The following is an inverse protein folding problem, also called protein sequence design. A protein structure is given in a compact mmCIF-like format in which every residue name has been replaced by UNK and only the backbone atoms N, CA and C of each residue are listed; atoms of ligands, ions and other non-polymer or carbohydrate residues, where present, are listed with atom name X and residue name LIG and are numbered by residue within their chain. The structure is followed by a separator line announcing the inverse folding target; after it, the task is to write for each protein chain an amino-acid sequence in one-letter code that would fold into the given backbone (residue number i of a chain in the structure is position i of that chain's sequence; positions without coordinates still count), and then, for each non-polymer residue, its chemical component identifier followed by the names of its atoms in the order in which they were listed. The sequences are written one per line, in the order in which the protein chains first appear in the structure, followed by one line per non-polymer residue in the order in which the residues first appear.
data_IF_820841096699
#
_entry.id   IF_820841096699
#
_cell.length_a   1.000
_cell.length_b   1.000
_cell.length_c   1.000
_cell.angle_alpha   90.00
_cell.angle_beta   90.00
_cell.angle_gamma   90.00
#
_symmetry.space_group_name_H-M   'P 1'
#
loop_
_entity.id
_entity.type
_entity.pdbx_description
1 polymer ?
#
# COMPACT_ATOMS: atom_id res chain seq x y z
N UNK A 1 -12.34 44.82 -29.98
CA UNK A 1 -11.43 43.74 -28.71
C UNK A 1 -12.87 42.67 -28.74
N UNK A 2 -12.41 41.52 -29.19
CA UNK A 2 -13.41 40.82 -28.93
C UNK A 2 -12.57 39.29 -27.99
N UNK A 3 -13.77 39.42 -26.75
CA UNK A 3 -13.81 38.96 -25.72
C UNK A 3 -13.62 37.41 -25.89
N UNK A 4 -12.54 36.27 -25.14
CA UNK A 4 -12.74 35.32 -25.67
C UNK A 4 -13.49 34.18 -24.23
N UNK A 5 -14.59 34.10 -24.63
CA UNK A 5 -15.06 33.18 -24.07
C UNK A 5 -14.59 31.68 -23.41
N UNK A 6 -13.37 31.24 -22.48
CA UNK A 6 -12.79 30.06 -22.15
C UNK A 6 -14.30 29.05 -21.96
N UNK A 7 -14.11 27.74 -22.92
CA UNK A 7 -15.03 27.16 -21.76
C UNK A 7 -14.90 26.20 -20.90
N UNK A 8 -15.67 26.24 -19.84
CA UNK A 8 -15.97 25.41 -18.25
C UNK A 8 -16.27 24.33 -18.64
N UNK A 9 -14.88 23.60 -18.82
CA UNK A 9 -14.25 22.51 -18.76
C UNK A 9 -13.24 21.40 -18.30
N UNK A 10 -13.10 20.96 -17.47
CA UNK A 10 -12.23 20.12 -16.64
C UNK A 10 -12.72 20.52 -15.02
N UNK A 11 -13.90 20.34 -14.51
CA UNK A 11 -13.50 20.53 -13.09
C UNK A 11 -13.40 18.76 -12.65
N UNK A 12 -12.13 18.56 -12.91
CA UNK A 12 -12.18 17.18 -12.12
C UNK A 12 -12.69 16.87 -11.03
N UNK A 13 -13.03 15.69 -11.24
CA UNK A 13 -14.08 15.84 -9.23
C UNK A 13 -12.87 15.41 -8.70
N UNK A 14 -12.86 16.63 -7.59
CA UNK A 14 -11.53 16.17 -6.75
C UNK A 14 -12.48 15.41 -5.80
N UNK A 15 -13.13 14.12 -6.08
CA UNK A 15 -13.13 13.24 -5.49
C UNK A 15 -12.18 13.32 -3.85
N UNK A 16 -12.98 13.75 -3.02
CA UNK A 16 -11.68 14.29 -1.71
C UNK A 16 -11.68 12.82 -1.32
N UNK A 17 -10.55 12.34 -1.80
CA UNK A 17 -9.58 11.05 -1.08
C UNK A 17 -9.16 11.42 0.16
N UNK A 18 -9.80 10.68 0.91
CA UNK A 18 -9.43 11.15 2.54
C UNK A 18 -7.67 11.08 2.14
N UNK A 19 -7.62 11.41 2.81
CA UNK A 19 -5.57 12.01 2.64
C UNK A 19 -5.22 10.61 3.51
N UNK A 20 -4.20 10.12 2.82
CA UNK A 20 -3.62 8.68 2.97
C UNK A 20 -3.29 8.89 4.16
N UNK A 21 -3.58 7.58 4.89
CA UNK A 21 -3.29 7.32 6.06
C UNK A 21 -1.74 6.83 6.18
N UNK A 22 -1.30 6.90 7.29
CA UNK A 22 0.10 6.64 7.52
C UNK A 22 0.55 5.19 7.38
N UNK A 23 -0.92 4.44 7.50
CA UNK A 23 -0.72 3.07 7.22
C UNK A 23 -1.00 2.76 5.77
N UNK A 24 -1.44 3.19 5.18
CA UNK A 24 -1.37 2.86 3.40
C UNK A 24 -0.03 3.41 2.76
N UNK A 25 0.74 4.51 3.40
CA UNK A 25 1.82 4.79 2.83
C UNK A 25 3.25 3.70 3.44
N UNK A 26 2.92 3.09 4.64
CA UNK A 26 3.52 2.15 4.88
C UNK A 26 3.42 0.68 4.58
N UNK A 27 2.15 0.64 3.52
CA UNK A 27 1.62 -0.52 2.85
C UNK A 27 2.38 -0.55 1.67
N UNK A 28 2.70 0.53 0.79
CA UNK A 28 3.45 0.63 -0.58
C UNK A 28 4.97 1.15 0.17
N UNK A 29 5.53 1.24 1.04
CA UNK A 29 6.61 1.51 1.16
C UNK A 29 7.26 -0.40 1.66
N UNK A 30 6.42 -1.12 2.16
CA UNK A 30 6.74 -2.85 2.56
C UNK A 30 6.33 -3.06 1.25
N UNK A 31 5.66 -3.08 -0.06
CA UNK A 31 5.23 -3.64 -1.57
C UNK A 31 7.22 -3.12 -1.69
N UNK A 32 7.40 -2.24 -1.55
CA UNK A 32 8.55 -1.46 -2.42
C UNK A 32 9.64 -2.45 -1.57
N UNK A 33 9.96 -2.75 -0.46
CA UNK A 33 11.40 -3.30 0.19
C UNK A 33 11.15 -4.24 0.11
N UNK A 34 9.88 -4.89 -0.49
CA UNK A 34 9.97 -6.79 -0.73
C UNK A 34 10.24 -6.66 -2.47
N UNK A 35 10.03 -5.65 -3.09
CA UNK A 35 10.49 -6.16 -4.46
C UNK A 35 12.17 -5.67 -5.10
N UNK A 36 12.56 -4.69 -3.98
CA UNK A 36 13.98 -4.95 -3.81
C UNK A 36 14.35 -6.21 -3.24
N UNK A 37 14.19 -5.69 -1.87
CA UNK A 37 14.97 -7.05 -0.86
C UNK A 37 14.87 -8.21 -1.18
N UNK A 38 13.34 -8.67 -1.28
CA UNK A 38 13.10 -10.04 -2.02
C UNK A 38 13.91 -10.58 -3.33
N UNK A 39 13.28 -11.93 -2.96
CA UNK A 39 13.49 -13.14 -4.66
C UNK A 39 12.48 -12.29 -5.12
N UNK A 40 12.05 -12.84 -6.35
CA UNK A 40 11.44 -12.47 -7.18
C UNK A 40 9.63 -13.53 -6.85
N UNK A 41 9.99 -14.46 -6.00
CA UNK A 41 8.74 -15.53 -5.33
C UNK A 41 8.46 -14.98 -3.90
N UNK A 42 9.28 -15.05 -3.20
CA UNK A 42 8.87 -13.74 -2.59
C UNK A 42 8.34 -12.75 -2.62
N UNK A 43 8.61 -11.74 -3.05
CA UNK A 43 7.34 -10.51 -3.44
C UNK A 43 6.15 -10.71 -3.93
N UNK A 44 6.01 -11.65 -5.16
CA UNK A 44 4.48 -12.21 -5.53
C UNK A 44 3.95 -12.73 -4.36
N UNK A 45 4.65 -13.66 -3.07
CA UNK A 45 4.08 -14.21 -2.51
C UNK A 45 3.42 -13.06 -1.17
N UNK A 46 4.41 -11.99 -1.13
CA UNK A 46 4.03 -10.66 0.22
C UNK A 46 3.08 -10.12 -0.66
N UNK A 47 3.01 -9.88 -2.31
CA UNK A 47 2.26 -8.33 -2.67
C UNK A 47 0.67 -9.26 -2.52
N UNK A 48 0.39 -10.61 -2.91
CA UNK A 48 -0.46 -11.79 -2.65
C UNK A 48 -1.44 -11.50 -1.12
N UNK A 49 -0.31 -11.21 0.07
CA UNK A 49 -0.63 -11.07 1.02
C UNK A 49 -1.19 -9.93 1.58
N UNK A 50 -0.26 -8.96 0.74
CA UNK A 50 -0.94 -7.29 1.10
C UNK A 50 -1.95 -7.19 0.98
N UNK A 51 -2.48 -7.17 -0.46
CA UNK A 51 -3.94 -7.30 -1.02
C UNK A 51 -4.73 -8.17 -0.60
N UNK A 52 -4.43 -9.27 0.71
CA UNK A 52 -5.48 -9.94 0.93
C UNK A 52 -5.79 -8.69 2.21
N UNK A 53 -4.58 -8.28 2.85
CA UNK A 53 -4.74 -7.40 3.89
C UNK A 53 -5.75 -6.25 4.04
N UNK A 54 -5.51 -5.56 2.45
CA UNK A 54 -5.99 -4.46 2.50
C UNK A 54 -7.52 -4.62 2.24
N UNK A 55 -7.99 -6.03 1.36
CA UNK A 55 -9.18 -6.64 1.32
C UNK A 55 -9.73 -6.88 2.26
N UNK A 56 -9.11 -7.00 3.87
CA UNK A 56 -9.27 -7.94 4.70
C UNK A 56 -10.09 -6.50 5.84
N UNK A 57 -9.95 -5.07 4.95
CA UNK A 57 -9.73 -3.91 6.11
C UNK A 57 -8.64 -3.68 6.95
N UNK A 58 -7.15 -4.44 7.34
CA UNK A 58 -6.48 -4.45 7.77
C UNK A 58 -5.64 -3.63 7.70
N UNK A 59 -5.73 -2.78 7.01
CA UNK A 59 -4.34 -1.43 6.30
C UNK A 59 -5.76 0.00 7.10
N UNK A 60 -6.37 -0.25 6.22
CA UNK A 60 -7.60 1.31 6.35
C UNK A 60 -9.14 0.77 6.53
N UNK A 61 -9.15 0.35 7.79
CA UNK A 61 -10.62 -0.54 7.89
C UNK A 61 -12.17 0.72 8.05
N UNK A 62 -11.68 2.04 7.53
CA UNK A 62 -12.66 3.08 7.22
C UNK A 62 -12.88 3.48 5.31
N UNK A 63 -11.90 2.61 4.79
CA UNK A 63 -12.31 3.16 3.48
C UNK A 63 -12.19 1.50 2.70
N UNK A 64 -13.17 2.27 1.07
CA UNK A 64 -13.32 0.79 -0.01
C UNK A 64 -11.83 0.59 0.17
N UNK A 65 -11.75 -1.25 -0.19
CA UNK A 65 -10.86 -1.52 -0.30
C UNK A 65 -9.50 -1.18 -1.67
N UNK A 66 -10.56 -0.66 -2.87
CA UNK A 66 -10.21 -0.65 -3.79
C UNK A 66 -9.38 0.56 -4.22
N UNK A 67 -9.83 1.62 -3.36
CA UNK A 67 -9.67 2.96 -3.31
C UNK A 67 -8.19 3.18 -2.78
N UNK A 68 -8.49 2.07 -1.18
CA UNK A 68 -7.48 2.22 -0.51
C UNK A 68 -5.56 1.18 -1.21
N UNK A 69 -6.13 0.33 -2.21
CA UNK A 69 -5.03 -0.19 -3.24
C UNK A 69 -4.54 0.77 -4.21
N UNK A 70 -5.35 1.51 -4.73
CA UNK A 70 -5.39 2.89 -5.29
C UNK A 70 -4.40 3.67 -4.63
N UNK A 71 -4.71 4.21 -3.40
CA UNK A 71 -3.69 4.74 -2.72
C UNK A 71 -2.46 4.25 -2.62
N UNK A 72 -2.27 2.96 -2.41
CA UNK A 72 -1.30 2.63 -1.80
C UNK A 72 0.04 2.13 -3.36
N UNK A 73 -0.74 2.12 -4.53
CA UNK A 73 -0.23 2.24 -5.67
C UNK A 73 0.41 3.27 -6.10
N UNK A 74 -0.17 4.47 -5.70
CA UNK A 74 0.15 5.54 -5.94
C UNK A 74 0.72 6.26 -4.96
N UNK A 75 1.24 5.73 -3.71
CA UNK A 75 2.55 6.30 -2.52
C UNK A 75 3.33 5.75 -2.55
N UNK A 76 4.02 4.33 -3.96
CA UNK A 76 4.81 3.95 -3.88
C UNK A 76 6.34 5.03 -3.75
N UNK A 77 7.08 5.08 -2.67
CA UNK A 77 8.18 5.90 -2.63
C UNK A 77 9.47 4.91 -3.52
N UNK A 78 10.21 6.03 -4.19
CA UNK A 78 11.86 5.72 -4.67
C UNK A 78 12.50 4.40 -3.43
N UNK A 79 12.58 3.44 -3.94
CA UNK A 79 13.45 1.99 -2.89
C UNK A 79 14.61 2.40 -2.57
N UNK A 80 15.82 3.76 -2.99
CA UNK A 80 16.71 4.32 -2.54
C UNK A 80 16.50 5.12 -1.06
N UNK A 81 15.08 5.55 -1.06
CA UNK A 81 15.04 6.54 0.41
C UNK A 81 14.39 4.86 1.27
N UNK A 82 13.89 3.60 1.11
CA UNK A 82 13.49 2.77 2.31
C UNK A 82 14.66 2.12 2.16
N UNK A 83 15.50 1.50 1.31
CA UNK A 83 16.48 0.99 1.72
C UNK A 83 17.80 1.42 1.60
N UNK A 84 18.70 2.20 1.69
CA UNK A 84 20.11 2.75 1.08
C UNK A 84 21.21 1.55 0.53
N UNK A 85 21.18 0.59 1.35
CA UNK A 85 22.20 -0.36 0.75
C UNK A 85 21.45 -1.96 0.72
N UNK A 86 21.90 -2.67 -0.01
CA UNK A 86 21.34 -4.00 -0.48
C UNK A 86 21.88 -4.84 1.40
N UNK A 87 22.73 -4.59 2.41
CA UNK A 87 23.33 -4.56 3.35
C UNK A 87 22.21 -4.75 4.14
N UNK A 88 21.11 -4.01 4.36
CA UNK A 88 20.00 -3.73 4.89
C UNK A 88 18.78 -4.64 4.57
N UNK A 89 19.59 -5.26 3.49
CA UNK A 89 18.29 -6.52 3.28
C UNK A 89 17.64 -7.55 4.16
N UNK A 90 18.78 -8.29 4.83
CA UNK A 90 18.49 -9.21 5.49
C UNK A 90 17.19 -8.70 6.98
N UNK A 91 17.72 -7.35 7.31
CA UNK A 91 17.00 -6.94 8.47
C UNK A 91 15.38 -6.22 7.97
N UNK A 92 15.37 -5.76 6.60
CA UNK A 92 13.69 -5.84 6.51
C UNK A 92 13.15 -6.77 5.93
N UNK A 93 13.76 -8.12 5.09
CA UNK A 93 13.16 -9.40 4.88
C UNK A 93 12.13 -9.74 6.41
N UNK A 94 13.59 -9.87 7.74
CA UNK A 94 12.79 -10.04 8.71
C UNK A 94 11.96 -9.45 9.15
N UNK A 95 11.85 -8.09 9.24
CA UNK A 95 10.34 -6.98 9.64
C UNK A 95 9.70 -7.55 8.81
N UNK A 96 9.48 -7.82 7.26
CA UNK A 96 8.58 -8.14 6.66
C UNK A 96 7.44 -10.02 6.90
N UNK A 97 8.77 -10.84 7.22
CA UNK A 97 8.35 -12.08 7.76
C UNK A 97 7.53 -12.02 9.16
N UNK A 98 7.83 -11.13 10.05
CA UNK A 98 6.81 -11.01 11.16
C UNK A 98 5.97 -10.28 10.82
N UNK A 99 5.71 -9.28 9.85
CA UNK A 99 4.43 -8.51 9.32
C UNK A 99 3.52 -9.49 8.60
N UNK A 100 4.26 -10.86 7.85
CA UNK A 100 3.39 -11.28 7.53
C UNK A 100 2.60 -12.14 8.56
N UNK A 101 3.23 -12.84 9.38
CA UNK A 101 3.16 -13.79 10.47
C UNK A 101 2.20 -12.89 11.38
N UNK A 102 1.79 -12.02 11.79
CA UNK A 102 0.94 -10.49 12.45
C UNK A 102 -0.29 -11.24 11.77
N UNK A 103 -0.31 -10.68 10.61
CA UNK A 103 -1.18 -10.37 9.73
C UNK A 103 -2.23 -12.36 9.27
N UNK A 104 -0.98 -13.03 9.37
CA UNK A 104 -1.80 -14.41 9.71
C UNK A 104 -3.05 -14.73 11.00
N UNK A 105 -2.25 -13.96 12.09
CA UNK A 105 -2.76 -14.33 13.18
C UNK A 105 -4.14 -13.42 13.20
N UNK A 106 -4.17 -12.21 12.98
CA UNK A 106 -5.01 -11.54 12.90
C UNK A 106 -6.31 -11.84 11.92
N UNK A 107 -6.05 -11.99 10.75
CA UNK A 107 -6.90 -12.88 9.68
C UNK A 107 -7.21 -14.08 10.55
N UNK A 108 -7.32 -15.48 11.34
CA UNK A 108 -7.21 -16.46 12.23
C UNK A 108 -8.69 -16.17 13.30
N UNK A 109 -7.73 -15.35 13.92
CA UNK A 109 -8.71 -14.32 15.11
C UNK A 109 -10.10 -13.76 14.68
N UNK A 110 -10.04 -12.94 13.57
CA UNK A 110 -10.99 -12.37 13.15
C UNK A 110 -12.00 -13.22 12.45
N UNK A 111 -11.28 -14.22 11.85
CA UNK A 111 -12.15 -15.40 11.06
C UNK A 111 -12.80 -16.56 12.46
N UNK A 112 -12.29 -16.38 13.45
CA UNK A 112 -12.80 -17.10 14.61
C UNK A 112 -13.99 -16.26 15.12
N UNK A 113 -14.53 -15.37 15.21
CA UNK A 113 -15.40 -14.27 15.94
C UNK A 113 -16.75 -14.22 14.76
N UNK A 114 -16.48 -15.10 13.72
CA UNK A 114 -17.63 -14.98 12.34
C UNK A 114 -18.87 -16.01 12.48
#
# INVERSE_FOLDING_TARGET
MLGICVPAGAQTERETIAAPNAAEQQEADWRVIAARCGTPAFEKAFYKESRAAVAAGLINKNRMPADVEKSVEGLRRSPFVLVASNADCPSQLAQLKELQETRKEMRRTRGRRS
#
